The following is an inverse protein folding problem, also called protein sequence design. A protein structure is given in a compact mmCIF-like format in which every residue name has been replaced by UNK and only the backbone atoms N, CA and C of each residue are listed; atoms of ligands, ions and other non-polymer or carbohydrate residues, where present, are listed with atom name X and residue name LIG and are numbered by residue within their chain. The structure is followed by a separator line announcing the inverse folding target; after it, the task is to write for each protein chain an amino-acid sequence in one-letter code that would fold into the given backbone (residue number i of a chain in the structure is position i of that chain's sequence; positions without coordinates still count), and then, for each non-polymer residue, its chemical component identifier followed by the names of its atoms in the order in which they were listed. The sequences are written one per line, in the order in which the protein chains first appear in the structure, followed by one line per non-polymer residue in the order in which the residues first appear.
data_IF_154759566471
#
_entry.id   IF_154759566471
#
_cell.length_a   1.000
_cell.length_b   1.000
_cell.length_c   1.000
_cell.angle_alpha   90.00
_cell.angle_beta   90.00
_cell.angle_gamma   90.00
#
_symmetry.space_group_name_H-M   'P 1'
#
loop_
_entity.id
_entity.type
_entity.pdbx_description
1 polymer ?
#
# COMPACT_ATOMS: atom_id res chain seq x y z
N UNK A 1 -14.88 4.51 34.11
CA UNK A 1 -14.68 4.61 32.63
C UNK A 1 -14.97 5.79 31.91
N UNK A 2 -14.05 6.43 31.37
CA UNK A 2 -14.58 7.97 31.17
C UNK A 2 -15.19 7.98 29.43
N UNK A 3 -16.20 8.87 29.16
CA UNK A 3 -16.84 8.55 27.61
C UNK A 3 -15.86 9.02 26.79
N UNK A 4 -14.61 9.87 26.63
CA UNK A 4 -13.37 9.80 26.09
C UNK A 4 -12.95 8.03 25.76
N UNK A 5 -12.72 7.03 27.21
CA UNK A 5 -11.88 6.42 26.72
C UNK A 5 -12.38 5.20 25.93
N UNK A 6 -14.04 5.19 26.17
CA UNK A 6 -14.56 4.48 25.42
C UNK A 6 -14.85 4.98 23.88
N UNK A 7 -15.13 6.10 23.88
CA UNK A 7 -14.47 6.25 22.41
C UNK A 7 -13.62 6.41 21.62
N UNK A 8 -12.29 5.79 22.39
CA UNK A 8 -11.14 5.88 22.07
C UNK A 8 -10.87 3.98 21.38
N UNK A 9 -11.92 3.26 22.66
CA UNK A 9 -11.66 1.76 22.33
C UNK A 9 -12.57 1.77 21.34
N UNK A 10 -13.57 2.32 20.83
CA UNK A 10 -14.61 2.01 19.78
C UNK A 10 -14.09 2.56 18.38
N UNK A 11 -13.09 3.60 18.16
CA UNK A 11 -12.58 4.13 17.11
C UNK A 11 -11.12 2.61 16.72
N UNK A 12 -10.78 2.19 17.72
CA UNK A 12 -9.88 0.98 17.67
C UNK A 12 -10.00 -0.13 17.72
N UNK A 13 -11.90 -0.46 17.91
CA UNK A 13 -12.02 -1.59 16.94
C UNK A 13 -12.77 -1.43 15.73
N UNK A 14 -13.26 -0.41 15.64
CA UNK A 14 -13.62 -0.28 13.96
C UNK A 14 -12.44 0.23 13.12
N UNK A 15 -11.26 0.26 13.14
CA UNK A 15 -10.22 0.49 12.76
C UNK A 15 -9.48 -0.79 12.13
N UNK A 16 -9.65 -1.74 13.24
CA UNK A 16 -8.91 -3.16 13.66
C UNK A 16 -9.88 -3.88 12.42
N UNK A 17 -11.19 -3.62 11.95
CA UNK A 17 -12.47 -4.35 11.96
C UNK A 17 -12.48 -4.10 9.85
N UNK A 18 -12.04 -2.73 9.88
CA UNK A 18 -11.80 -2.51 8.55
C UNK A 18 -10.27 -2.67 7.92
N UNK A 19 -9.27 -3.27 8.43
CA UNK A 19 -8.01 -3.83 8.58
C UNK A 19 -8.39 -5.36 7.98
N UNK A 20 -9.30 -6.20 8.18
CA UNK A 20 -9.60 -7.05 8.13
C UNK A 20 -10.36 -7.90 6.48
N UNK A 21 -10.97 -6.14 5.84
CA UNK A 21 -11.67 -6.26 4.67
C UNK A 21 -10.26 -6.66 3.50
N UNK A 22 -10.91 -7.91 2.61
CA UNK A 22 -10.02 -8.11 1.74
C UNK A 22 -10.21 -7.15 0.31
N UNK A 23 -11.50 -6.64 0.20
CA UNK A 23 -11.79 -5.37 -1.40
C UNK A 23 -12.38 -3.92 -0.43
N UNK A 24 -11.45 -3.48 -0.96
CA UNK A 24 -11.72 -1.83 -0.28
C UNK A 24 -12.64 -1.47 -1.03
N UNK A 25 -13.36 -0.02 -0.56
CA UNK A 25 -13.99 1.41 -1.54
C UNK A 25 -12.80 2.55 -1.73
N UNK A 26 -13.10 3.30 -2.60
CA UNK A 26 -11.67 4.22 -2.89
C UNK A 26 -11.92 5.02 -1.31
N UNK A 27 -12.57 5.27 -0.96
CA UNK A 27 -12.28 5.75 0.76
C UNK A 27 -11.64 5.18 1.27
N UNK A 28 -11.95 4.10 1.11
CA UNK A 28 -11.08 2.90 2.19
C UNK A 28 -9.89 2.94 2.12
N UNK A 29 -9.19 3.04 0.43
CA UNK A 29 -7.94 2.80 -0.13
C UNK A 29 -7.10 4.14 0.65
N UNK A 30 -8.34 5.47 0.63
CA UNK A 30 -7.56 6.80 0.85
C UNK A 30 -7.12 6.65 2.12
N UNK A 31 -8.24 5.90 3.11
CA UNK A 31 -7.59 5.42 4.76
C UNK A 31 -6.53 4.84 4.71
N UNK A 32 -6.42 3.44 3.91
CA UNK A 32 -5.77 2.80 4.47
C UNK A 32 -4.28 3.42 3.43
N UNK A 33 -3.93 3.62 2.49
CA UNK A 33 -2.66 4.42 1.85
C UNK A 33 -2.59 5.81 2.78
N UNK A 34 -3.24 6.47 3.23
CA UNK A 34 -3.25 7.91 3.91
C UNK A 34 -3.27 8.76 2.31
N UNK A 35 -3.65 8.51 1.50
CA UNK A 35 -3.80 9.49 0.03
C UNK A 35 -4.91 9.70 0.09
N UNK A 36 -4.98 11.06 -0.37
CA UNK A 36 -6.52 11.54 -0.50
C UNK A 36 -7.45 11.03 -1.76
N UNK A 37 -8.22 11.13 -1.16
CA UNK A 37 -9.25 10.81 -2.49
C UNK A 37 -8.97 11.02 -3.42
N UNK A 38 -8.82 12.43 -4.14
CA UNK A 38 -8.79 12.55 -5.08
C UNK A 38 -7.70 12.28 -5.71
N UNK A 39 -6.40 12.18 -5.15
CA UNK A 39 -5.46 11.51 -5.74
C UNK A 39 -5.74 10.09 -6.30
N UNK A 40 -6.62 8.76 -5.41
CA UNK A 40 -6.57 7.95 -5.69
C UNK A 40 -7.40 7.98 -7.10
N UNK A 41 -8.38 9.11 -7.15
CA UNK A 41 -9.28 8.85 -8.59
C UNK A 41 -8.13 9.48 -9.58
N UNK A 42 -7.32 9.64 -9.61
CA UNK A 42 -6.41 10.13 -9.99
C UNK A 42 -5.47 9.34 -11.10
N UNK A 43 -4.85 8.53 -9.86
CA UNK A 43 -4.15 7.40 -10.18
C UNK A 43 -4.87 6.54 -10.89
N UNK A 44 -6.19 6.23 -10.65
CA UNK A 44 -7.63 4.53 -11.52
C UNK A 44 -7.60 5.62 -12.41
N UNK A 45 -7.59 6.71 -12.91
CA UNK A 45 -7.68 7.37 -14.52
C UNK A 45 -6.89 7.46 -15.59
N UNK A 46 -5.36 7.13 -14.77
CA UNK A 46 -4.55 7.11 -15.35
C UNK A 46 -3.76 5.43 -15.36
N UNK A 47 -4.90 4.72 -14.79
CA UNK A 47 -4.65 3.24 -14.35
C UNK A 47 -2.98 2.82 -13.94
N UNK A 48 -2.80 3.89 -12.47
CA UNK A 48 -1.71 3.42 -12.14
C UNK A 48 -1.59 3.02 -10.78
N UNK A 49 -2.83 2.82 -10.13
CA UNK A 49 -3.31 1.86 -9.00
C UNK A 49 -3.85 0.46 -9.09
N UNK A 50 -4.19 -0.58 -9.42
CA UNK A 50 -4.48 -2.03 -9.31
C UNK A 50 -6.25 -1.71 -8.82
N UNK A 51 -7.45 -1.86 -9.47
CA UNK A 51 -8.58 -1.56 -9.56
C UNK A 51 -9.77 -2.82 -10.34
N UNK A 52 -10.70 -2.22 -9.30
CA UNK A 52 -11.70 -3.53 -10.35
C UNK A 52 -13.02 -2.77 -10.49
N UNK A 53 -13.67 -2.77 -11.31
CA UNK A 53 -15.40 -2.19 -11.58
C UNK A 53 -16.04 -3.05 -12.58
N UNK A 54 -16.86 -4.03 -11.79
CA UNK A 54 -17.64 -5.35 -12.33
C UNK A 54 -18.87 -4.54 -12.57
N UNK A 55 -18.75 -3.20 -12.26
CA UNK A 55 -20.78 -2.68 -12.22
C UNK A 55 -20.72 -1.62 -13.15
N UNK A 56 -19.63 -0.90 -13.57
CA UNK A 56 -18.88 0.47 -14.21
C UNK A 56 -19.83 1.46 -13.91
N UNK A 57 -20.04 1.38 -12.21
CA UNK A 57 -20.17 2.67 -11.80
C UNK A 57 -19.18 3.14 -10.20
N UNK A 58 -19.06 1.52 -9.76
CA UNK A 58 -18.09 1.85 -8.50
C UNK A 58 -17.20 1.16 -8.66
N UNK A 59 -15.76 1.94 -7.85
CA UNK A 59 -14.21 1.30 -7.78
C UNK A 59 -14.08 0.39 -6.73
N UNK A 60 -13.49 -0.51 -6.79
CA UNK A 60 -13.14 -1.56 -6.29
C UNK A 60 -11.59 -1.94 -5.53
N UNK A 61 -10.96 -2.49 -4.85
CA UNK A 61 -9.27 -2.57 -4.70
C UNK A 61 -9.11 -3.59 -4.00
N UNK A 62 -8.56 -4.08 -4.42
CA UNK A 62 -7.76 -5.70 -3.55
C UNK A 62 -7.38 -5.09 -2.72
N UNK A 63 -7.12 -5.57 -1.51
CA UNK A 63 -6.46 -5.08 -0.62
C UNK A 63 -4.89 -4.90 -0.86
N UNK A 64 -4.79 -7.06 -1.01
CA UNK A 64 -3.06 -7.51 -1.36
C UNK A 64 -2.33 -6.71 -2.57
N UNK A 65 -3.61 -6.63 -3.53
CA UNK A 65 -2.97 -5.61 -4.78
C UNK A 65 -2.31 -4.62 -4.58
N UNK A 66 -3.29 -3.76 -3.77
CA UNK A 66 -3.16 -2.42 -2.91
C UNK A 66 -1.24 -2.05 -2.81
N UNK A 67 -1.21 -3.58 -1.09
CA UNK A 67 0.02 -3.58 -0.55
C UNK A 67 0.77 -3.61 -1.48
N UNK A 68 0.63 -4.46 -2.47
CA UNK A 68 2.26 -4.79 -3.33
C UNK A 68 2.20 -3.38 -4.70
N UNK A 69 1.47 -3.19 -4.98
CA UNK A 69 1.55 -1.64 -5.74
C UNK A 69 2.11 -0.47 -4.58
N UNK A 70 1.85 -0.65 -3.39
CA UNK A 70 2.80 0.70 -2.81
C UNK A 70 4.48 -0.01 -2.51
N UNK A 71 4.35 -1.04 -2.72
CA UNK A 71 5.76 -1.48 -2.81
C UNK A 71 6.83 -1.34 -4.22
N UNK A 72 5.69 -1.11 -5.33
CA UNK A 72 6.50 -1.41 -6.23
C UNK A 72 7.76 -0.51 -6.66
N UNK A 73 7.84 0.60 -6.34
CA UNK A 73 9.32 1.23 -6.31
C UNK A 73 10.38 1.69 -5.24
N UNK A 74 10.11 0.85 -4.82
CA UNK A 74 11.19 0.40 -3.22
C UNK A 74 12.54 0.90 -4.00
N UNK A 75 13.23 1.82 -2.74
CA UNK A 75 14.56 2.71 -3.55
C UNK A 75 15.61 1.89 -2.54
N UNK A 76 17.04 0.93 -3.03
CA UNK A 76 17.51 -0.13 -2.36
C UNK A 76 18.29 1.23 -1.15
N UNK A 77 18.63 0.66 0.18
CA UNK A 77 19.41 1.36 0.91
C UNK A 77 20.74 1.94 0.60
N UNK A 78 21.57 2.79 1.13
CA UNK A 78 23.07 2.69 0.78
C UNK A 78 23.37 1.88 0.93
N UNK A 79 23.29 0.36 2.38
CA UNK A 79 24.04 -0.95 2.58
C UNK A 79 23.54 -1.71 1.49
N UNK A 80 22.06 -1.58 0.81
CA UNK A 80 21.97 -2.72 0.03
C UNK A 80 22.89 -2.34 -1.41
N UNK A 81 22.98 -1.22 -1.79
CA UNK A 81 23.71 -0.83 -3.05
C UNK A 81 25.04 -1.38 -2.59
N UNK A 82 25.67 -0.63 -1.81
CA UNK A 82 27.51 -1.28 -0.61
C UNK A 82 27.33 -2.43 -1.12
N UNK A 83 26.37 -3.54 -0.75
CA UNK A 83 26.25 -4.67 -0.84
C UNK A 83 26.78 -5.28 -2.18
N UNK A 84 25.98 -4.73 -2.75
CA UNK A 84 25.39 -5.34 -4.28
C UNK A 84 26.80 -5.12 -5.38
N UNK A 85 27.52 -3.96 -5.12
CA UNK A 85 28.74 -3.47 -5.63
C UNK A 85 29.86 -4.37 -5.36
N UNK A 86 29.83 -4.61 -3.63
CA UNK A 86 30.67 -5.64 -3.47
C UNK A 86 30.75 -6.99 -3.91
N UNK A 87 29.28 -7.52 -4.08
CA UNK A 87 29.39 -8.70 -5.04
C UNK A 87 29.62 -8.87 -6.36
N UNK A 88 28.89 -8.14 -6.68
CA UNK A 88 29.59 -7.59 -8.46
C UNK A 88 31.18 -7.53 -8.43
N UNK A 89 31.70 -7.10 -7.79
CA UNK A 89 33.03 -7.05 -8.02
C UNK A 89 33.68 -7.85 -7.48
N UNK A 90 33.21 -9.30 -6.33
CA UNK A 90 33.57 -10.12 -6.33
C UNK A 90 33.07 -11.51 -7.60
N UNK A 91 32.45 -11.39 -8.00
CA UNK A 91 32.28 -12.21 -8.96
C UNK A 91 32.36 -11.57 -10.12
N UNK A 92 33.57 -11.30 -10.34
CA UNK A 92 33.94 -10.22 -11.89
C UNK A 92 35.38 -11.28 -11.52
N UNK A 93 35.89 -11.16 -10.18
CA UNK A 93 37.15 -11.44 -10.09
C UNK A 93 37.66 -13.19 -9.79
N UNK A 94 36.17 -14.00 -9.81
CA UNK A 94 36.47 -15.08 -9.65
C UNK A 94 36.10 -16.20 -11.23
N UNK A 95 36.24 -15.06 -12.53
CA UNK A 95 36.10 -15.36 -14.04
C UNK A 95 37.05 -15.32 -14.47
N UNK A 96 38.05 -15.24 -13.75
CA UNK A 96 39.21 -14.74 -14.33
C UNK A 96 40.49 -15.88 -14.06
#
# INVERSE_FOLDING_TARGET
MNDLELKDQLNRIEDALCNNKAVLTADEVSLFTGLSKKYIYTLTSKKQIPFYKPLGKVLYFSKKEVEEWMLTNGVKSSQQLASEATSYILNNKISK
#
